data_IF_346738876815
#
_entry.id   IF_346738876815
#
_cell.length_a   1.000
_cell.length_b   1.000
_cell.length_c   1.000
_cell.angle_alpha   90.00
_cell.angle_beta   90.00
_cell.angle_gamma   90.00
#
_symmetry.space_group_name_H-M   'P 1'
#
loop_
_entity.id
_entity.type
_entity.pdbx_description
1 polymer ?
#
# COMPACT_ATOMS: atom_id res chain seq x y z
N UNK A 1 -6.62 -8.12 -11.87
CA UNK A 1 -5.22 -7.90 -12.84
C UNK A 1 -4.65 -6.26 -12.51
N UNK A 2 -5.02 -5.23 -11.33
CA UNK A 2 -4.27 -4.13 -10.97
C UNK A 2 -3.72 -4.33 -10.21
N UNK A 3 -4.22 -5.31 -8.77
CA UNK A 3 -3.45 -5.13 -7.28
C UNK A 3 -2.02 -6.33 -7.47
N UNK A 4 -2.68 -6.98 -8.21
CA UNK A 4 -0.91 -8.26 -8.63
C UNK A 4 0.25 -7.49 -9.49
N UNK A 5 -0.03 -6.42 -10.43
CA UNK A 5 0.52 -5.77 -10.99
C UNK A 5 1.19 -4.81 -9.74
N UNK A 6 0.78 -4.10 -9.00
CA UNK A 6 0.87 -3.24 -8.04
C UNK A 6 2.04 -4.25 -6.49
N UNK A 7 1.83 -5.73 -6.61
CA UNK A 7 2.33 -6.53 -5.38
C UNK A 7 3.46 -6.96 -6.38
N UNK A 8 3.32 -7.17 -7.60
CA UNK A 8 4.69 -7.27 -8.09
C UNK A 8 5.67 -6.12 -8.46
N UNK A 9 5.38 -5.04 -8.73
CA UNK A 9 5.95 -3.56 -8.74
C UNK A 9 6.38 -3.36 -7.15
N UNK A 10 6.05 -3.20 -6.38
CA UNK A 10 6.23 -3.39 -4.77
C UNK A 10 7.32 -4.54 -4.24
N UNK A 11 7.17 -5.42 -4.96
CA UNK A 11 8.00 -6.60 -4.64
C UNK A 11 9.65 -6.35 -5.31
N UNK A 12 9.41 -5.55 -6.66
CA UNK A 12 10.60 -5.41 -7.29
C UNK A 12 11.84 -3.72 -6.97
N UNK A 13 11.20 -2.97 -6.48
CA UNK A 13 11.16 -1.82 -5.80
C UNK A 13 11.49 -1.83 -4.48
N UNK A 14 10.74 -2.47 -3.32
CA UNK A 14 11.16 -2.65 -2.09
C UNK A 14 11.68 -3.39 -1.64
N UNK A 15 13.11 -3.45 -1.20
CA UNK A 15 13.73 -4.63 -0.62
C UNK A 15 13.39 -4.81 1.31
N UNK A 16 12.66 -3.95 1.63
CA UNK A 16 12.23 -3.65 3.72
C UNK A 16 10.98 -4.44 3.14
N UNK A 17 10.41 -5.49 4.18
CA UNK A 17 9.36 -5.80 4.48
C UNK A 17 8.55 -4.75 4.51
N UNK A 18 8.96 -3.93 5.43
CA UNK A 18 8.27 -2.35 6.00
C UNK A 18 7.57 -1.77 4.72
N UNK A 19 8.34 -1.44 3.64
CA UNK A 19 7.21 -1.02 2.70
C UNK A 19 6.90 -1.92 1.57
N UNK A 20 6.64 -3.03 2.06
CA UNK A 20 5.42 -4.18 1.00
C UNK A 20 3.91 -3.93 2.15
N UNK A 21 4.56 -3.87 3.50
CA UNK A 21 3.33 -3.91 4.58
C UNK A 21 2.53 -2.40 4.02
N UNK A 22 3.77 -1.40 4.16
CA UNK A 22 2.89 0.28 3.70
C UNK A 22 2.26 0.19 2.58
N UNK A 23 2.46 -0.68 1.58
CA UNK A 23 2.01 -0.22 -0.32
C UNK A 23 0.59 -1.47 0.02
N UNK A 24 0.80 -2.11 0.74
CA UNK A 24 -0.45 -3.75 0.99
C UNK A 24 -1.71 -2.72 1.88
N UNK A 25 -1.39 -2.22 2.97
CA UNK A 25 -2.19 -1.40 3.38
C UNK A 25 -2.89 0.15 2.39
N UNK A 26 -1.81 1.08 1.59
CA UNK A 26 -2.28 1.48 0.72
C UNK A 26 -2.95 1.08 -0.12
N UNK A 27 -3.28 -0.75 -1.12
CA UNK A 27 -3.67 -0.98 -1.91
C UNK A 27 -5.36 -0.74 -1.48
N UNK A 28 -5.33 -1.48 0.14
CA UNK A 28 -6.38 -2.03 0.81
C UNK A 28 -7.38 -0.60 1.03
N UNK A 29 -6.96 0.33 1.38
CA UNK A 29 -7.50 1.62 1.52
C UNK A 29 -7.77 2.21 0.13
N UNK A 30 -6.91 2.06 -1.15
CA UNK A 30 -7.68 2.65 -2.52
C UNK A 30 -9.21 1.82 -2.38
N UNK A 31 -8.86 0.59 -2.23
CA UNK A 31 -10.22 -0.86 -2.60
C UNK A 31 -11.32 0.01 -1.97
N UNK A 32 -10.89 0.26 -0.45
CA UNK A 32 -12.12 0.46 0.26
C UNK A 32 -12.92 1.86 0.06
N UNK A 33 -12.17 2.58 -0.70
CA UNK A 33 -12.64 4.01 -1.53
C UNK A 33 -12.83 3.73 -2.73
N UNK A 34 -13.18 2.79 -3.51
CA UNK A 34 -13.42 2.55 -4.85
C UNK A 34 -12.37 3.30 -5.65
N UNK A 35 -11.35 3.67 -5.31
CA UNK A 35 -10.22 4.38 -5.86
C UNK A 35 -9.60 3.37 -6.97
N UNK A 36 -9.29 3.94 -8.63
CA UNK A 36 -8.71 3.80 -9.38
C UNK A 36 -7.27 3.10 -9.15
N UNK A 37 -6.57 4.02 -8.22
CA UNK A 37 -5.51 3.58 -7.70
C UNK A 37 -5.46 4.67 -6.26
N UNK A 38 -3.90 3.77 -5.58
CA UNK A 38 -3.21 4.52 -4.21
C UNK A 38 -2.63 5.52 -4.77
N UNK A 39 -3.39 6.96 -3.79
CA UNK A 39 -2.57 7.98 -4.23
C UNK A 39 -2.19 8.37 -2.69
N UNK A 40 -1.42 9.40 -2.58
CA UNK A 40 -0.87 10.02 -1.11
C UNK A 40 -2.14 9.80 0.13
N UNK A 41 -2.81 10.25 0.00
CA UNK A 41 -4.25 10.33 0.81
C UNK A 41 -4.60 9.12 1.20
N UNK A 42 -4.68 7.79 0.52
CA UNK A 42 -4.80 6.63 1.19
C UNK A 42 -3.47 6.15 1.82
N UNK A 43 -2.56 6.06 1.69
CA UNK A 43 -1.25 5.89 2.49
C UNK A 43 -1.20 6.68 3.66
N UNK A 44 -1.50 7.88 3.80
CA UNK A 44 -1.29 8.80 4.82
C UNK A 44 -2.44 8.45 5.70
N UNK A 45 -3.54 7.72 5.23
CA UNK A 45 -4.51 7.05 5.99
C UNK A 45 -4.02 6.13 6.99
N UNK A 46 -2.98 4.90 5.99
CA UNK A 46 -3.16 3.65 6.79
C UNK A 46 -1.37 4.13 7.63
N UNK A 47 -0.83 4.79 7.48
CA UNK A 47 0.11 5.80 8.13
C UNK A 47 0.61 5.64 9.61
N UNK A 48 -0.68 5.81 10.23
CA UNK A 48 -0.43 5.55 12.02
C UNK A 48 -0.79 4.15 12.28
N UNK A 49 -1.30 3.31 11.90
CA UNK A 49 -1.17 2.21 12.05
C UNK A 49 -0.06 1.63 11.57
N UNK A 50 0.80 1.63 10.55
CA UNK A 50 1.74 1.01 10.13
C UNK A 50 2.83 1.75 10.61
N UNK A 51 2.75 2.89 12.00
CA UNK A 51 3.86 2.90 12.48
C UNK A 51 4.22 2.30 13.86
N UNK A 52 2.41 2.17 14.15
CA UNK A 52 2.10 1.63 15.16
C UNK A 52 2.98 -0.12 15.04
N UNK A 53 2.51 -0.36 14.22
CA UNK A 53 2.77 -1.56 14.03
C UNK A 53 4.40 -2.42 14.49
N UNK A 54 5.10 -0.98 14.21
CA UNK A 54 6.77 -1.15 13.95
C UNK A 54 7.60 -0.36 15.75
#
# INVERSE_FOLDING_TARGET
AGAELVSRLLHLHFKDDKTKEAAVRGVRQAQAEDALRVDVDQLEKVLPQLLLDF
#
